data_IF_783468555968
#
_entry.id   IF_783468555968
#
_cell.length_a   1.000
_cell.length_b   1.000
_cell.length_c   1.000
_cell.angle_alpha   90.00
_cell.angle_beta   90.00
_cell.angle_gamma   90.00
#
_symmetry.space_group_name_H-M   'P 1'
#
loop_
_entity.id
_entity.type
_entity.pdbx_description
1 polymer ?
#
# COMPACT_ATOMS: atom_id res chain seq x y z
N UNK A 1 7.97 -22.65 -4.47
CA UNK A 1 7.78 -21.37 -6.06
C UNK A 1 6.50 -20.72 -4.51
N UNK A 2 6.60 -19.78 -4.29
CA UNK A 2 5.38 -18.90 -3.61
C UNK A 2 4.44 -17.85 -4.09
N UNK A 3 3.25 -17.90 -4.25
CA UNK A 3 2.80 -16.52 -4.82
C UNK A 3 3.10 -15.41 -3.56
N UNK A 4 3.55 -15.60 -2.61
CA UNK A 4 3.75 -14.57 -2.04
C UNK A 4 4.83 -13.95 -1.59
N UNK A 5 5.13 -12.99 -1.36
CA UNK A 5 6.87 -12.05 -1.47
C UNK A 5 6.63 -11.82 -0.23
N UNK A 6 7.96 -12.64 0.56
CA UNK A 6 8.14 -12.48 2.04
C UNK A 6 9.27 -11.36 2.15
N UNK A 7 9.39 -10.62 3.19
CA UNK A 7 10.58 -10.49 3.97
C UNK A 7 10.73 -10.14 5.24
N UNK A 8 11.44 -10.51 6.39
CA UNK A 8 10.93 -10.98 7.65
C UNK A 8 9.57 -11.49 8.23
N UNK A 9 8.59 -11.02 9.12
CA UNK A 9 7.87 -11.32 9.34
C UNK A 9 5.96 -10.47 8.56
N UNK A 10 6.68 -9.56 7.20
CA UNK A 10 6.10 -9.40 6.76
C UNK A 10 5.84 -9.76 5.27
N UNK A 11 4.47 -9.36 4.33
CA UNK A 11 4.22 -10.45 3.32
C UNK A 11 2.95 -9.30 2.29
N UNK A 12 3.69 -9.78 1.34
CA UNK A 12 3.10 -9.08 -0.09
C UNK A 12 2.01 -10.35 -0.56
N UNK A 13 1.33 -10.07 -1.72
CA UNK A 13 1.22 -10.70 -3.27
C UNK A 13 0.30 -9.65 -3.97
N UNK A 14 1.44 -9.98 -5.62
CA UNK A 14 0.92 -9.36 -6.50
C UNK A 14 -0.37 -10.09 -7.48
N UNK A 15 -1.14 -9.70 -7.37
CA UNK A 15 -2.38 -10.47 -8.12
C UNK A 15 -2.74 -9.83 -9.71
N UNK A 16 -2.71 -10.67 -10.88
CA UNK A 16 -3.29 -9.91 -12.53
C UNK A 16 -4.02 -10.62 -12.65
N UNK A 17 -5.40 -9.79 -13.11
CA UNK A 17 -6.28 -10.36 -13.48
C UNK A 17 -6.38 -10.08 -14.63
N UNK A 18 -7.58 -10.21 -15.42
CA UNK A 18 -7.79 -9.34 -16.31
C UNK A 18 -8.34 -8.06 -16.25
N UNK A 19 -7.55 -6.89 -17.36
CA UNK A 19 -7.64 -5.42 -17.42
C UNK A 19 -9.07 -5.11 -16.79
N UNK A 20 -10.00 -4.05 -16.18
CA UNK A 20 -11.18 -3.81 -16.16
C UNK A 20 -11.79 -3.00 -17.01
N UNK A 21 -12.68 -3.62 -18.09
CA UNK A 21 -13.00 -2.59 -19.13
C UNK A 21 -13.84 -1.27 -18.44
N UNK A 22 -13.82 -0.45 -18.89
CA UNK A 22 -14.23 0.94 -18.59
C UNK A 22 -15.45 1.34 -18.98
N UNK A 23 -16.96 1.42 -18.09
CA UNK A 23 -17.97 1.81 -17.97
C UNK A 23 -18.36 3.08 -17.83
N UNK A 24 -19.24 3.71 -18.84
CA UNK A 24 -20.08 4.79 -18.80
C UNK A 24 -21.50 5.21 -18.37
N UNK A 25 -21.99 5.76 -17.63
CA UNK A 25 -23.41 6.11 -18.16
C UNK A 25 -23.38 7.77 -17.55
N UNK A 26 -24.01 8.31 -18.81
CA UNK A 26 -24.50 9.91 -18.99
C UNK A 26 -23.02 10.76 -18.96
N UNK A 27 -21.93 9.84 -18.93
CA UNK A 27 -20.57 10.54 -19.28
C UNK A 27 -20.11 10.17 -18.20
N UNK A 28 -20.22 9.83 -16.76
CA UNK A 28 -19.97 9.34 -16.09
C UNK A 28 -18.83 7.89 -15.86
N UNK A 29 -17.77 7.64 -15.54
CA UNK A 29 -17.68 6.08 -15.37
C UNK A 29 -17.70 5.62 -14.12
N UNK A 30 -18.53 4.62 -14.15
CA UNK A 30 -19.04 3.38 -13.14
C UNK A 30 -18.04 3.14 -12.51
N UNK A 31 -18.14 3.22 -10.86
CA UNK A 31 -17.41 2.35 -10.39
C UNK A 31 -17.08 0.78 -10.53
N UNK A 32 -15.74 0.05 -10.65
CA UNK A 32 -16.11 -1.55 -10.01
C UNK A 32 -15.54 -1.71 -8.90
N UNK A 33 -16.13 -2.87 -8.37
CA UNK A 33 -15.15 -3.67 -7.47
C UNK A 33 -13.99 -4.23 -7.52
N UNK A 34 -13.67 -4.63 -6.69
CA UNK A 34 -12.51 -5.03 -6.26
C UNK A 34 -11.94 -6.06 -7.73
N UNK A 35 -11.21 -6.23 -8.77
CA UNK A 35 -10.53 -7.49 -9.63
C UNK A 35 -10.23 -8.33 -8.56
N UNK A 36 -11.07 -9.60 -9.61
CA UNK A 36 -10.66 -11.08 -8.72
C UNK A 36 -9.20 -10.77 -8.62
N UNK A 37 -9.19 -12.01 -7.37
CA UNK A 37 -7.85 -12.47 -7.18
C UNK A 37 -7.16 -13.43 -8.16
N UNK A 38 -6.13 -12.89 -8.52
CA UNK A 38 -4.87 -13.86 -9.55
C UNK A 38 -3.63 -13.80 -9.16
N UNK A 39 -3.17 -14.58 -8.09
CA UNK A 39 -1.86 -14.11 -7.42
C UNK A 39 -0.95 -15.04 -8.71
N UNK A 40 -0.33 -14.06 -8.56
CA UNK A 40 1.19 -14.54 -9.61
C UNK A 40 2.42 -14.80 -8.39
N UNK A 41 2.88 -15.86 -9.18
CA UNK A 41 4.15 -16.71 -8.99
C UNK A 41 5.28 -15.73 -8.54
N UNK A 42 5.92 -15.48 -7.33
CA UNK A 42 7.13 -14.63 -7.05
C UNK A 42 8.44 -15.30 -7.14
N UNK A 43 9.48 -14.74 -7.82
CA UNK A 43 10.96 -15.41 -7.96
C UNK A 43 11.97 -14.25 -7.27
N UNK A 44 12.26 -14.93 -5.82
CA UNK A 44 13.52 -14.34 -5.61
C UNK A 44 15.26 -13.90 -6.34
N UNK A 45 15.33 -12.53 -6.52
CA UNK A 45 16.72 -12.58 -7.41
C UNK A 45 17.55 -13.05 -6.93
N UNK A 46 17.95 -13.47 -5.82
CA UNK A 46 19.02 -14.03 -4.83
C UNK A 46 19.38 -15.40 -4.89
N UNK A 47 18.11 -15.85 -5.32
CA UNK A 47 18.08 -17.54 -5.69
C UNK A 47 18.39 -17.46 -7.26
N UNK A 48 18.65 -16.53 -8.50
CA UNK A 48 18.92 -16.99 -9.62
C UNK A 48 20.43 -15.95 -9.86
N UNK A 49 21.22 -17.03 -10.33
CA UNK A 49 22.69 -16.42 -10.65
C UNK A 49 22.48 -15.43 -12.15
N UNK A 50 21.69 -15.58 -13.35
CA UNK A 50 21.63 -15.34 -14.58
C UNK A 50 20.61 -13.76 -14.00
N UNK A 51 20.34 -13.36 -13.00
CA UNK A 51 19.80 -12.09 -12.99
C UNK A 51 20.81 -10.47 -13.38
N UNK A 52 20.00 -9.93 -14.11
CA UNK A 52 20.63 -8.39 -14.49
C UNK A 52 21.16 -7.81 -13.70
N UNK A 53 22.44 -7.54 -13.98
CA UNK A 53 23.43 -6.96 -13.06
C UNK A 53 22.93 -5.91 -12.34
N UNK A 54 22.27 -4.65 -12.81
CA UNK A 54 21.32 -3.83 -12.45
C UNK A 54 20.12 -4.00 -11.54
N UNK A 55 19.58 -5.53 -11.15
CA UNK A 55 18.78 -5.54 -10.44
C UNK A 55 19.05 -5.65 -8.52
N UNK A 56 18.48 -4.98 -7.72
CA UNK A 56 18.91 -5.11 -6.07
C UNK A 56 18.55 -6.49 -6.15
N UNK A 57 19.88 -6.78 -5.35
CA UNK A 57 19.90 -8.52 -4.28
C UNK A 57 19.40 -8.02 -3.14
N UNK A 58 18.67 -8.54 -2.69
CA UNK A 58 18.41 -9.17 -0.93
C UNK A 58 19.14 -8.73 -0.13
N UNK A 59 19.04 -8.02 1.29
CA UNK A 59 19.79 -8.09 2.24
C UNK A 59 18.87 -8.21 3.89
N UNK A 60 19.54 -8.47 4.98
CA UNK A 60 18.48 -8.76 6.08
C UNK A 60 17.54 -7.51 6.14
N UNK A 61 17.48 -6.63 5.60
CA UNK A 61 16.18 -5.27 5.45
C UNK A 61 15.32 -5.12 4.23
N UNK A 62 15.49 -5.77 3.24
CA UNK A 62 15.35 -6.05 1.68
C UNK A 62 15.10 -7.19 1.28
N UNK A 63 14.22 -7.34 0.66
CA UNK A 63 14.12 -8.64 -0.41
C UNK A 63 13.92 -8.06 -2.06
N UNK A 64 14.49 -8.67 -3.10
CA UNK A 64 14.09 -8.42 -4.05
C UNK A 64 13.72 -9.27 -4.91
N UNK A 65 12.44 -9.34 -5.59
CA UNK A 65 11.27 -10.55 -6.18
C UNK A 65 11.46 -9.78 -7.93
N UNK A 66 11.06 -10.83 -8.71
CA UNK A 66 11.10 -10.70 -9.98
C UNK A 66 9.23 -11.35 -10.63
N UNK A 67 8.60 -11.00 -11.35
CA UNK A 67 7.08 -11.88 -11.46
C UNK A 67 7.01 -11.48 -12.67
N UNK A 68 6.45 -12.79 -13.30
CA UNK A 68 5.88 -13.22 -14.75
C UNK A 68 4.97 -12.19 -15.03
N UNK A 69 4.90 -11.12 -16.29
CA UNK A 69 4.00 -9.95 -16.11
C UNK A 69 3.04 -10.11 -17.69
N UNK A 70 2.07 -10.13 -17.93
CA UNK A 70 1.19 -10.73 -19.35
C UNK A 70 0.32 -8.66 -19.66
N UNK A 71 0.62 -8.69 -20.52
CA UNK A 71 0.12 -7.78 -21.36
C UNK A 71 -1.30 -7.77 -21.14
N UNK A 72 -2.00 -6.52 -21.09
CA UNK A 72 -3.68 -6.25 -20.79
C UNK A 72 -4.10 -6.80 -19.80
N UNK A 73 -3.21 -7.22 -18.55
CA UNK A 73 -3.99 -7.45 -17.64
C UNK A 73 -3.66 -6.27 -16.33
N UNK A 74 -4.49 -6.54 -16.17
CA UNK A 74 -4.55 -5.37 -14.18
C UNK A 74 -3.47 -5.85 -13.57
N UNK A 75 -3.86 -4.88 -12.79
CA UNK A 75 -2.17 -5.27 -11.17
C UNK A 75 -2.90 -4.87 -9.93
N UNK A 76 -3.10 -5.56 -8.82
CA UNK A 76 -3.56 -4.73 -7.35
C UNK A 76 -2.29 -5.47 -6.52
N UNK A 77 -2.30 -5.45 -5.62
CA UNK A 77 -1.51 -6.07 -4.20
C UNK A 77 -2.04 -5.39 -3.22
N UNK A 78 -1.87 -6.72 -2.85
CA UNK A 78 -2.72 -7.10 -1.56
C UNK A 78 -1.33 -7.27 -0.62
N UNK A 79 -2.00 -7.05 0.89
CA UNK A 79 -1.07 -6.53 2.25
C UNK A 79 -1.87 -7.54 3.47
N UNK A 80 -2.88 -8.06 3.07
CA UNK A 80 -4.19 -8.56 4.36
C UNK A 80 -3.42 -9.14 5.08
N UNK A 81 -2.70 -10.22 4.68
CA UNK A 81 -1.91 -11.22 5.45
C UNK A 81 -1.12 -10.23 7.22
N UNK A 82 -0.72 -9.48 6.70
CA UNK A 82 -0.34 -8.51 7.16
C UNK A 82 -1.14 -7.72 9.00
N UNK A 83 -2.47 -7.87 8.50
CA UNK A 83 -3.33 -7.65 9.44
C UNK A 83 -3.39 -8.13 10.69
N UNK A 84 -3.06 -9.68 10.65
CA UNK A 84 -2.94 -10.24 11.96
C UNK A 84 -1.74 -10.24 12.38
N UNK A 85 -0.55 -9.68 12.10
CA UNK A 85 0.58 -9.30 12.65
C UNK A 85 0.69 -8.25 14.00
N UNK A 86 1.35 -9.54 14.84
CA UNK A 86 1.31 -8.56 16.34
C UNK A 86 1.37 -7.05 16.80
N UNK A 87 2.15 -6.47 15.66
CA UNK A 87 2.21 -5.30 16.11
C UNK A 87 1.28 -4.50 14.49
N UNK A 88 1.23 -3.31 15.09
CA UNK A 88 0.12 -2.37 13.75
C UNK A 88 1.51 -2.36 12.82
N UNK A 89 1.34 -2.13 11.57
CA UNK A 89 1.54 -2.37 10.44
C UNK A 89 1.16 -1.42 9.37
N UNK A 90 2.22 -0.46 8.95
CA UNK A 90 2.28 0.35 7.69
C UNK A 90 2.77 0.03 6.71
N UNK A 91 2.33 0.64 5.53
CA UNK A 91 2.65 0.06 4.35
C UNK A 91 2.26 1.16 3.29
N UNK A 92 4.21 1.33 3.24
CA UNK A 92 4.08 2.45 1.55
C UNK A 92 4.68 1.62 0.80
N UNK A 93 4.08 2.07 -0.59
CA UNK A 93 3.97 2.00 -1.80
C UNK A 93 4.51 2.30 -2.79
N UNK A 94 5.81 2.55 -3.64
CA UNK A 94 5.98 3.36 -4.71
C UNK A 94 5.90 2.50 -6.28
N UNK A 95 4.98 2.95 -6.94
CA UNK A 95 4.94 2.24 -8.17
C UNK A 95 5.80 2.57 -9.18
N UNK A 96 6.84 2.50 -9.74
CA UNK A 96 7.65 3.41 -10.94
C UNK A 96 7.82 5.11 -10.20
N UNK A 97 7.86 5.12 -8.67
CA UNK A 97 8.55 6.07 -8.16
C UNK A 97 7.23 6.82 -7.95
N UNK A 98 5.87 7.01 -8.36
CA UNK A 98 4.70 7.70 -7.83
C UNK A 98 4.25 6.44 -6.30
N UNK A 99 3.49 7.31 -5.16
CA UNK A 99 2.74 6.77 -4.45
C UNK A 99 1.34 6.35 -4.83
N UNK A 100 1.25 5.12 -5.06
CA UNK A 100 -0.40 5.34 -5.71
C UNK A 100 -2.00 5.89 -4.86
N UNK A 101 -1.75 5.96 -3.81
CA UNK A 101 -2.98 6.43 -2.54
C UNK A 101 -3.03 7.66 -2.89
N UNK A 102 -1.70 8.65 -3.23
CA UNK A 102 -1.81 10.09 -3.42
C UNK A 102 -2.09 10.86 -5.35
N UNK A 103 -0.90 9.56 -6.08
CA UNK A 103 -0.97 10.24 -7.19
C UNK A 103 0.09 11.05 -7.39
N UNK A 104 1.27 11.11 -6.40
CA UNK A 104 1.88 12.33 -6.56
C UNK A 104 4.20 11.70 -6.23
N UNK A 105 4.47 11.99 -6.65
CA UNK A 105 6.14 11.57 -6.62
C UNK A 105 6.56 11.07 -5.50
N UNK A 106 6.80 10.13 -5.17
CA UNK A 106 7.54 9.49 -3.78
C UNK A 106 8.68 10.06 -4.11
N UNK A 107 9.12 10.78 -3.35
CA UNK A 107 10.60 11.32 -3.19
C UNK A 107 11.53 10.21 -1.87
N UNK A 108 11.23 10.70 -0.60
CA UNK A 108 11.70 9.01 -0.14
C UNK A 108 10.82 8.50 0.68
N UNK A 109 10.79 7.00 0.80
CA UNK A 109 9.73 6.30 1.51
C UNK A 109 9.58 6.12 2.85
N UNK A 110 9.31 7.33 3.53
CA UNK A 110 8.30 8.05 4.76
C UNK A 110 7.26 8.23 4.90
N UNK A 111 6.46 7.75 5.95
CA UNK A 111 5.87 8.16 6.87
C UNK A 111 4.84 9.33 6.87
N UNK A 112 4.07 10.07 6.11
CA UNK A 112 3.28 11.07 6.06
C UNK A 112 1.43 11.13 6.57
N UNK A 113 1.28 12.06 7.20
CA UNK A 113 -0.06 11.95 7.63
C UNK A 113 -0.37 13.74 6.92
N UNK A 114 -1.22 13.96 6.47
CA UNK A 114 -1.75 15.74 6.10
C UNK A 114 -2.99 16.14 6.72
N UNK A 115 -2.46 16.52 7.81
CA UNK A 115 -3.59 16.80 9.00
C UNK A 115 -3.84 18.52 8.33
N UNK A 116 -3.15 19.32 8.41
CA UNK A 116 -3.52 20.78 8.30
C UNK A 116 -2.69 21.15 6.76
N UNK A 117 -1.96 21.01 6.08
CA UNK A 117 -1.27 21.60 5.59
C UNK A 117 -1.00 20.76 4.07
N UNK A 118 -0.89 21.18 2.99
CA UNK A 118 -0.58 20.66 1.71
C UNK A 118 1.04 20.86 1.75
N UNK A 119 1.54 19.15 1.69
CA UNK A 119 2.55 18.84 1.67
C UNK A 119 3.43 19.38 0.47
N UNK A 120 2.84 19.93 -0.67
CA UNK A 120 3.70 20.47 -1.84
C UNK A 120 3.79 21.84 -1.63
N UNK A 121 2.87 22.55 -1.17
CA UNK A 121 2.94 24.31 -1.59
C UNK A 121 3.01 24.78 0.21
N UNK A 122 2.89 23.84 1.11
CA UNK A 122 3.17 24.32 2.75
C UNK A 122 1.98 25.77 2.75
N UNK A 123 0.48 25.40 2.27
CA UNK A 123 -0.77 26.02 2.54
C UNK A 123 -1.52 25.38 3.56
N UNK A 124 -2.58 25.77 3.98
CA UNK A 124 -3.35 25.25 5.08
C UNK A 124 -4.74 24.82 3.90
N UNK A 125 -5.12 23.54 4.65
CA UNK A 125 -6.05 23.11 3.69
C UNK A 125 -7.36 23.57 3.82
N UNK A 126 -7.78 24.03 2.53
CA UNK A 126 -9.63 24.23 2.69
C UNK A 126 -10.55 23.01 3.21
N UNK A 127 -12.07 22.96 3.30
CA UNK A 127 -12.33 21.87 3.57
C UNK A 127 -12.09 20.23 2.89
N UNK A 128 -12.46 19.02 3.66
CA UNK A 128 -11.95 18.08 3.17
C UNK A 128 -10.25 17.68 2.55
N UNK A 129 -9.37 18.33 3.11
CA UNK A 129 -8.00 18.59 2.56
C UNK A 129 -7.75 18.75 1.32
N UNK A 130 -8.55 20.00 0.60
CA UNK A 130 -8.40 20.63 -0.47
C UNK A 130 -7.06 21.81 -0.60
N UNK A 131 -6.76 21.44 -1.56
CA UNK A 131 -5.36 22.70 -1.36
C UNK A 131 -5.72 23.17 -3.07
N UNK A 132 -5.65 24.47 -2.59
CA UNK A 132 -6.34 25.68 -3.56
C UNK A 132 -5.57 25.94 -4.86
N UNK A 133 -3.84 25.66 -4.13
CA UNK A 133 -2.94 26.35 -5.38
C UNK A 133 -2.57 24.33 -6.17
N UNK A 134 -3.16 23.65 -5.71
CA UNK A 134 -2.69 22.08 -6.62
C UNK A 134 -4.50 21.81 -7.03
N UNK A 135 -5.23 22.35 -6.91
CA UNK A 135 -6.44 22.07 -7.10
C UNK A 135 -7.40 20.90 -6.82
N UNK A 136 -6.32 20.01 -5.72
CA UNK A 136 -6.36 18.88 -5.68
C UNK A 136 -6.45 18.40 -4.36
N UNK A 137 -7.97 17.64 -3.57
CA UNK A 137 -8.45 17.01 -2.65
C UNK A 137 -7.23 15.93 -2.14
N UNK A 138 -6.15 16.03 -0.70
CA UNK A 138 -5.41 15.48 -0.89
C UNK A 138 -5.63 13.97 -0.01
N UNK A 139 -5.33 13.05 0.08
CA UNK A 139 -5.78 11.94 1.08
C UNK A 139 -5.35 12.04 2.63
N UNK A 140 -5.97 11.63 3.97
CA UNK A 140 -5.22 11.57 5.47
C UNK A 140 -3.78 11.32 5.04
N UNK A 141 -3.34 10.47 4.29
CA UNK A 141 -1.97 9.92 4.46
C UNK A 141 -1.00 9.14 3.24
N UNK A 142 -0.31 8.84 3.16
CA UNK A 142 0.47 8.58 1.81
C UNK A 142 0.79 6.70 2.32
N UNK A 143 0.51 6.39 2.82
CA UNK A 143 0.60 4.85 3.75
C UNK A 143 -0.71 4.17 3.53
N UNK A 144 -1.18 2.72 3.50
CA UNK A 144 -2.09 1.71 3.96
C UNK A 144 -1.24 1.71 5.71
N UNK A 145 -2.35 1.46 6.06
CA UNK A 145 -2.36 1.08 8.10
C UNK A 145 -3.12 0.56 8.77
N UNK A 146 -3.17 -0.75 9.52
CA UNK A 146 -3.47 -1.75 9.87
C UNK A 146 -4.31 -1.09 10.95
N UNK A 147 -4.15 0.44 11.35
CA UNK A 147 -4.81 1.19 12.28
C UNK A 147 -5.98 2.16 11.77
N UNK A 148 -5.99 2.08 10.52
CA UNK A 148 -7.09 3.21 9.67
C UNK A 148 -8.13 2.46 9.41
N UNK A 149 -8.98 2.56 8.94
CA UNK A 149 -10.42 2.01 8.38
C UNK A 149 -10.77 1.94 7.14
N UNK A 150 -9.48 1.19 6.32
CA UNK A 150 -9.51 0.82 5.01
C UNK A 150 -9.10 -0.47 4.83
N UNK A 151 -8.71 -1.01 3.79
CA UNK A 151 -8.26 -2.36 3.19
C UNK A 151 -6.85 -2.20 2.94
N UNK A 152 -6.67 -3.21 3.11
CA UNK A 152 -4.94 -3.47 3.49
C UNK A 152 -4.53 -3.97 1.93
N UNK A 153 -5.20 -3.22 0.92
CA UNK A 153 -4.05 -3.97 -0.26
C UNK A 153 -4.27 -2.21 -1.47
N UNK A 154 -3.70 -2.02 -2.74
CA UNK A 154 -4.19 -1.22 -3.64
C UNK A 154 -3.91 -1.87 -5.37
N UNK A 155 -5.27 -1.23 -5.60
CA UNK A 155 -6.05 -1.83 -6.74
C UNK A 155 -5.81 -0.65 -7.49
N UNK A 156 -5.32 0.35 -7.93
CA UNK A 156 -4.68 1.31 -8.61
C UNK A 156 -4.18 2.43 -8.35
N UNK A 157 -4.16 3.57 -9.07
CA UNK A 157 -3.59 4.93 -8.54
C UNK A 157 -4.67 6.00 -8.21
N UNK A 158 -4.22 6.62 -7.54
CA UNK A 158 -5.17 8.30 -7.32
C UNK A 158 -5.15 8.72 -8.87
N UNK A 159 -5.76 9.51 -9.63
CA UNK A 159 -5.58 10.22 -10.55
C UNK A 159 -6.26 11.73 -9.78
N UNK A 160 -5.74 12.63 -10.53
CA UNK A 160 -6.31 14.04 -10.00
C UNK A 160 -7.97 14.33 -9.63
N UNK A 161 -8.41 13.62 -10.73
CA UNK A 161 -10.03 13.54 -10.45
C UNK A 161 -10.94 12.85 -8.99
N UNK A 162 -9.67 12.46 -8.61
CA UNK A 162 -9.57 11.68 -7.02
C UNK A 162 -9.89 10.13 -7.21
N UNK A 163 -10.43 9.72 -8.10
CA UNK A 163 -11.29 8.58 -9.00
C UNK A 163 -9.79 7.30 -8.98
N UNK A 164 -9.74 6.32 -8.26
CA UNK A 164 -8.83 5.28 -8.56
C UNK A 164 -9.05 4.84 -9.91
N UNK A 165 -8.09 4.49 -10.19
CA UNK A 165 -7.76 4.04 -11.67
C UNK A 165 -7.00 2.97 -11.88
N UNK A 166 -7.19 1.48 -12.34
CA UNK A 166 -6.04 0.18 -12.24
C UNK A 166 -5.31 0.34 -13.04
N UNK A 167 -3.90 -0.21 -12.63
CA UNK A 167 -2.95 0.11 -13.43
C UNK A 167 -3.02 -1.57 -14.04
N UNK A 168 -2.18 -1.29 -15.65
CA UNK A 168 -2.53 -2.52 -16.48
C UNK A 168 -0.77 -2.78 -17.28
N UNK A 169 -0.51 -3.75 -17.14
CA UNK A 169 0.69 -3.72 -18.13
C UNK A 169 0.51 -3.82 -19.25
N UNK A 170 1.12 -2.84 -20.22
CA UNK A 170 1.26 -2.44 -21.15
C UNK A 170 2.60 -2.18 -22.10
N UNK A 171 2.94 -2.95 -23.52
CA UNK A 171 4.21 -2.59 -23.91
C UNK A 171 4.04 -0.75 -24.56
N UNK A 172 2.97 -0.51 -24.15
CA UNK A 172 2.36 1.65 -24.92
C UNK A 172 3.33 2.24 -23.64
N UNK A 173 4.81 2.29 -23.91
CA UNK A 173 5.23 3.45 -22.64
C UNK A 173 4.70 4.93 -22.55
N UNK A 174 3.97 5.06 -24.34
CA UNK A 174 3.39 6.73 -23.82
C UNK A 174 2.17 6.26 -22.72
N UNK A 175 1.63 5.68 -22.87
CA UNK A 175 0.54 4.96 -21.85
C UNK A 175 0.89 5.07 -20.23
N UNK A 176 2.33 5.53 -19.75
CA UNK A 176 3.05 5.38 -18.49
C UNK A 176 2.63 6.03 -17.46
N UNK A 177 2.04 5.23 -16.23
CA UNK A 177 1.43 7.03 -15.37
C UNK A 177 2.52 7.49 -15.00
N UNK A 178 3.45 6.90 -14.68
CA UNK A 178 4.81 7.71 -13.64
C UNK A 178 5.46 8.63 -15.22
N UNK A 179 5.54 8.21 -16.66
CA UNK A 179 5.98 9.26 -17.38
C UNK A 179 5.11 9.93 -18.09
N UNK A 180 3.44 10.12 -17.23
CA UNK A 180 3.00 11.30 -17.26
C UNK A 180 3.56 12.35 -16.89
N UNK A 181 3.36 11.92 -15.32
CA UNK A 181 3.73 13.01 -13.81
C UNK A 181 4.87 13.12 -13.66
N UNK A 182 5.97 12.53 -13.78
CA UNK A 182 7.49 12.44 -13.36
C UNK A 182 8.51 12.46 -14.87
N UNK A 183 7.51 12.41 -15.91
CA UNK A 183 8.81 11.93 -17.16
C UNK A 183 9.79 11.01 -17.53
N UNK A 184 11.35 11.12 -17.42
CA UNK A 184 12.29 10.06 -17.49
C UNK A 184 13.04 10.36 -16.08
N UNK A 185 12.29 11.03 -15.20
CA UNK A 185 12.88 10.28 -13.52
C UNK A 185 12.00 9.00 -12.87
N UNK A 186 11.36 8.64 -13.72
CA UNK A 186 10.88 7.02 -13.65
C UNK A 186 11.65 5.88 -13.78
N UNK A 187 11.06 5.77 -11.95
CA UNK A 187 12.10 3.64 -11.88
C UNK A 187 11.08 2.37 -12.48
N UNK A 188 11.81 1.84 -13.00
CA UNK A 188 11.67 0.47 -13.79
C UNK A 188 10.90 -0.24 -12.61
N UNK A 189 10.35 -0.33 -11.44
CA UNK A 189 10.27 -0.91 -10.06
C UNK A 189 9.19 -0.64 -9.02
N UNK A 190 8.88 -1.44 -8.52
CA UNK A 190 7.99 -1.49 -7.30
C UNK A 190 8.44 -1.58 -6.29
N UNK A 191 8.30 -0.62 -5.55
CA UNK A 191 9.06 -0.24 -3.70
C UNK A 191 7.74 -0.15 -2.88
N UNK A 192 8.56 -1.45 -2.08
CA UNK A 192 7.05 -1.49 -1.04
C UNK A 192 7.92 -1.69 0.51
N UNK A 193 7.71 -0.83 1.42
CA UNK A 193 8.06 -0.56 2.75
C UNK A 193 7.44 -0.92 4.10
N UNK A 194 7.76 -1.70 4.34
CA UNK A 194 6.68 -2.05 5.69
C UNK A 194 7.30 -1.57 7.25
N UNK A 195 6.81 -0.97 7.86
CA UNK A 195 6.35 -0.02 9.08
C UNK A 195 5.88 -0.76 10.00
N UNK A 196 6.64 -1.02 11.16
CA UNK A 196 6.46 -1.62 12.57
C UNK A 196 6.19 -0.82 13.73
N UNK A 197 5.21 -0.71 14.22
CA UNK A 197 4.60 -0.36 15.58
C UNK A 197 5.68 -0.76 16.28
N UNK A 198 6.21 0.61 17.66
CA UNK A 198 6.78 0.24 18.48
C UNK A 198 6.46 -0.73 19.43
N UNK A 199 5.39 -0.50 20.08
CA UNK A 199 3.78 -1.27 20.85
C UNK A 199 3.42 -2.64 20.51
N UNK A 200 3.36 -3.76 20.45
CA UNK A 200 2.58 -4.42 19.74
C UNK A 200 0.81 -4.17 20.28
N UNK A 201 -0.52 -4.45 19.23
CA UNK A 201 -1.20 -4.20 19.49
C UNK A 201 -2.07 -4.83 20.89
N UNK A 202 -2.88 -3.88 20.99
CA UNK A 202 -3.79 -3.95 22.55
C UNK A 202 -4.68 -5.09 21.63
N UNK A 203 -4.35 -6.30 22.23
CA UNK A 203 -5.04 -7.35 22.32
C UNK A 203 -6.52 -7.00 23.02
N UNK A 204 -7.94 -6.70 22.59
CA UNK A 204 -9.32 -6.00 23.51
C UNK A 204 -9.05 -7.60 24.07
N UNK A 205 -8.99 -7.60 25.67
CA UNK A 205 -9.48 -9.05 26.11
C UNK A 205 -10.68 -9.05 25.78
N UNK A 206 -10.98 -10.62 25.26
CA UNK A 206 -12.20 -11.52 24.59
C UNK A 206 -13.03 -10.99 25.82
N UNK A 207 -13.98 -10.33 25.77
CA UNK A 207 -15.02 -10.30 26.80
C UNK A 207 -15.22 -11.95 26.99
N UNK A 208 -15.44 -12.66 27.87
CA UNK A 208 -15.77 -14.67 28.16
C UNK A 208 -17.37 -13.92 28.36
N UNK A 209 -18.48 -15.02 28.10
CA UNK A 209 -20.16 -14.26 28.13
C UNK A 209 -20.66 -13.79 29.79
N UNK A 210 -19.10 -13.69 30.89
CA UNK A 210 -19.00 -13.62 32.19
C UNK A 210 -18.55 -12.53 32.13
N UNK A 211 -17.94 -11.35 31.42
CA UNK A 211 -17.55 -9.78 31.68
C UNK A 211 -16.14 -9.84 32.82
N UNK A 212 -15.74 -10.85 33.43
CA UNK A 212 -15.28 -10.80 34.65
C UNK A 212 -13.49 -11.29 34.41
N UNK A 213 -12.64 -10.52 33.48
CA UNK A 213 -10.95 -10.46 33.04
C UNK A 213 -10.85 -9.18 33.60
N UNK A 214 -10.61 -8.94 34.60
CA UNK A 214 -9.52 -7.82 34.96
C UNK A 214 -9.29 -6.93 35.93
N UNK A 215 -10.49 -7.44 36.83
CA UNK A 215 -10.62 -6.43 37.94
C UNK A 215 -9.80 -7.37 39.43
N UNK A 216 -9.70 -9.16 38.97
CA UNK A 216 -9.29 -9.91 40.16
C UNK A 216 -7.59 -9.42 39.96
N UNK A 217 -7.22 -9.61 38.69
CA UNK A 217 -5.58 -8.88 38.53
C UNK A 217 -4.84 -8.10 38.79
N UNK A 218 -6.04 -6.52 38.67
CA UNK A 218 -5.48 -4.81 39.72
C UNK A 218 -5.61 -5.42 40.91
N UNK A 219 -6.88 -6.28 41.14
CA UNK A 219 -6.57 -6.59 43.24
C UNK A 219 -5.76 -6.95 43.33
N UNK A 220 -4.97 -7.98 43.36
CA UNK A 220 -4.07 -9.05 43.60
C UNK A 220 -2.57 -8.02 43.50
N UNK A 221 -2.61 -6.97 42.82
CA UNK A 221 -1.60 -6.77 42.70
C UNK A 221 -1.48 -5.36 43.86
N UNK A 222 -2.62 -4.32 44.68
CA UNK A 222 -3.01 -3.96 45.34
C UNK A 222 -2.76 -4.73 46.46
N UNK A 223 -3.25 -5.75 46.92
CA UNK A 223 -3.32 -6.34 47.99
C UNK A 223 -1.93 -6.33 48.46
N UNK A 224 -0.84 -7.01 47.01
CA UNK A 224 0.62 -7.58 47.69
C UNK A 224 1.46 -6.10 47.85
N UNK A 225 1.17 -4.71 47.69
CA UNK A 225 1.77 -3.96 47.71
C UNK A 225 1.71 -2.95 48.86
N UNK A 226 0.72 -3.40 50.03
CA UNK A 226 0.17 -3.23 51.26
C UNK A 226 0.72 -4.33 52.32
#
# INVERSE_FOLDING_TARGET
MSTKMNINDFTCSLNMPQSLVSKKHENDEIAHSLPPYAPQKAYVVDEYTACPSNWMHGSTKASSYFVGIKADHGMWLDFTDNQRHSHDVAVLVSIQGINPITGQRTGKMQLEQYNCKCPVHNVEFAQERFCSKCGYKWPKQNYLATTANQPLWIDGFRAPDGKVRQYIFTEDVTRGVAAQIIGDERVFAIGVAFYKSRSPKITKPLFDNNGLYKLKKLLTTITNAL
#
